data_IF_539871385834
#
_entry.id   IF_539871385834
#
_cell.length_a   1.000
_cell.length_b   1.000
_cell.length_c   1.000
_cell.angle_alpha   90.00
_cell.angle_beta   90.00
_cell.angle_gamma   90.00
#
_symmetry.space_group_name_H-M   'P 1'
#
loop_
_entity.id
_entity.type
_entity.pdbx_description
1 polymer ?
#
# COMPACT_ATOMS: atom_id res chain seq x y z
N UNK A 1 -4.66 -6.53 8.10
CA UNK A 1 -5.60 -5.65 8.46
C UNK A 1 -5.05 -4.05 8.77
N UNK A 2 -5.71 -3.36 8.06
CA UNK A 2 -5.08 -1.83 7.29
C UNK A 2 -5.97 -0.75 7.37
N UNK A 3 -5.31 0.35 7.72
CA UNK A 3 -5.79 1.34 7.71
C UNK A 3 -6.19 2.44 5.93
N UNK A 4 -7.48 2.43 6.46
CA UNK A 4 -8.30 3.13 4.78
C UNK A 4 -7.76 5.19 4.90
N UNK A 5 -7.05 5.77 4.51
CA UNK A 5 -6.77 7.07 4.58
C UNK A 5 -7.60 7.92 3.25
N UNK A 6 -8.51 8.93 3.55
CA UNK A 6 -9.37 9.49 2.86
C UNK A 6 -8.86 10.84 2.96
N UNK A 7 -8.80 11.54 2.02
CA UNK A 7 -8.47 13.00 1.85
C UNK A 7 -10.32 13.72 1.47
N UNK A 8 -10.66 14.68 2.26
CA UNK A 8 -11.77 15.47 2.33
C UNK A 8 -11.54 17.19 2.35
N UNK A 9 -12.19 18.07 1.51
CA UNK A 9 -11.74 19.25 1.83
C UNK A 9 -13.04 19.84 2.98
N UNK A 10 -14.15 18.83 3.09
CA UNK A 10 -15.45 19.61 3.74
C UNK A 10 -15.78 18.50 4.64
N UNK A 11 -14.57 17.67 5.50
CA UNK A 11 -15.34 16.68 6.04
C UNK A 11 -16.66 16.76 7.28
N UNK A 12 -18.08 17.00 6.65
CA UNK A 12 -19.10 17.02 7.22
C UNK A 12 -20.23 16.26 7.13
N UNK A 13 -20.51 14.82 6.46
CA UNK A 13 -21.28 14.17 6.44
C UNK A 13 -21.01 12.66 5.70
N UNK A 14 -20.22 11.34 6.15
CA UNK A 14 -20.26 10.62 5.77
C UNK A 14 -20.25 9.60 6.41
N UNK A 15 -20.32 8.30 6.37
CA UNK A 15 -19.84 6.54 6.07
C UNK A 15 -21.32 5.52 5.64
N UNK A 16 -21.06 4.66 4.93
CA UNK A 16 -21.85 3.65 4.70
C UNK A 16 -21.00 2.40 4.33
N UNK A 17 -21.23 1.67 5.35
CA UNK A 17 -20.30 0.37 5.92
C UNK A 17 -20.96 -0.89 5.22
N UNK A 18 -21.27 -1.53 4.07
CA UNK A 18 -22.10 -2.82 3.84
C UNK A 18 -21.42 -3.06 2.93
N UNK A 19 -21.22 -4.56 3.52
CA UNK A 19 -21.92 -6.08 2.80
C UNK A 19 -22.23 -6.51 4.16
N UNK A 20 -23.07 -6.61 4.80
CA UNK A 20 -23.80 -7.55 5.89
C UNK A 20 -23.07 -8.50 6.47
N UNK A 21 -22.10 -8.73 8.19
CA UNK A 21 -22.37 -9.67 8.62
C UNK A 21 -22.74 -9.30 10.06
N UNK A 22 -23.75 -9.51 10.82
CA UNK A 22 -24.36 -9.74 12.01
C UNK A 22 -23.02 -10.17 13.12
N UNK A 23 -22.49 -9.08 13.93
CA UNK A 23 -22.17 -9.33 14.97
C UNK A 23 -22.95 -9.38 16.43
N UNK A 24 -24.10 -10.18 16.68
CA UNK A 24 -25.16 -10.53 18.22
C UNK A 24 -24.01 -10.15 19.04
N UNK A 25 -24.69 -9.31 20.03
CA UNK A 25 -23.76 -8.72 21.27
C UNK A 25 -24.12 -10.05 22.18
N UNK A 26 -23.50 -10.80 22.48
CA UNK A 26 -23.43 -11.65 23.56
C UNK A 26 -22.86 -12.96 23.10
N UNK A 27 -21.20 -12.86 23.27
CA UNK A 27 -20.69 -14.03 23.54
C UNK A 27 -19.57 -13.59 24.16
N UNK A 28 -18.92 -13.74 25.31
CA UNK A 28 -17.90 -13.89 25.98
C UNK A 28 -16.89 -14.34 25.36
N UNK A 29 -15.17 -14.44 25.37
CA UNK A 29 -13.81 -14.87 25.31
C UNK A 29 -14.30 -16.48 26.22
N UNK A 30 -14.33 -17.41 25.37
CA UNK A 30 -13.65 -18.57 25.56
C UNK A 30 -14.37 -19.83 24.10
N UNK A 31 -13.60 -20.19 23.95
CA UNK A 31 -13.54 -21.83 23.00
C UNK A 31 -14.10 -21.75 21.79
N UNK A 32 -12.69 -21.48 20.74
CA UNK A 32 -12.98 -22.25 19.44
C UNK A 32 -11.99 -23.54 19.44
N UNK A 33 -12.27 -24.47 19.63
CA UNK A 33 -11.52 -25.99 19.63
C UNK A 33 -10.74 -26.50 18.26
N UNK A 34 -9.21 -26.35 18.82
CA UNK A 34 -8.41 -26.57 17.71
C UNK A 34 -8.68 -27.90 16.96
N UNK A 35 -8.80 -28.15 15.38
CA UNK A 35 -9.02 -29.45 15.21
C UNK A 35 -7.49 -29.53 14.28
N UNK A 36 -6.64 -30.24 14.21
CA UNK A 36 -5.74 -29.96 13.49
C UNK A 36 -5.87 -30.85 11.94
N UNK A 37 -6.67 -30.29 11.04
CA UNK A 37 -6.67 -30.50 9.71
C UNK A 37 -6.56 -29.58 8.27
N UNK A 38 -5.34 -29.16 8.09
CA UNK A 38 -4.81 -29.29 6.87
C UNK A 38 -5.87 -27.91 6.39
N UNK A 39 -5.55 -26.56 6.72
CA UNK A 39 -5.73 -25.59 6.28
C UNK A 39 -4.24 -24.84 5.81
N UNK A 40 -4.93 -24.24 4.30
CA UNK A 40 -3.69 -23.10 4.55
C UNK A 40 -4.07 -22.45 5.32
N UNK A 41 -3.08 -20.97 5.69
CA UNK A 41 -2.80 -20.53 6.77
C UNK A 41 -4.01 -19.25 6.28
N UNK A 42 -4.64 -18.29 6.35
CA UNK A 42 -5.64 -17.19 5.60
C UNK A 42 -4.19 -16.46 5.30
N UNK A 43 -4.11 -16.39 3.64
CA UNK A 43 -3.09 -15.42 3.36
C UNK A 43 -3.25 -14.08 3.54
N UNK A 44 -2.60 -13.68 4.60
CA UNK A 44 -2.19 -12.23 4.99
C UNK A 44 -1.67 -11.51 3.68
N UNK A 45 -2.84 -10.64 3.50
CA UNK A 45 -3.61 -9.77 2.13
C UNK A 45 -2.03 -8.42 2.64
N UNK A 46 -0.80 -8.59 2.14
CA UNK A 46 0.05 -7.68 2.54
C UNK A 46 -0.02 -6.68 1.47
N UNK A 47 0.07 -5.45 2.15
CA UNK A 47 0.30 -3.97 1.40
C UNK A 47 1.48 -4.06 0.30
N UNK A 48 1.06 -4.53 -0.53
CA UNK A 48 2.36 -4.32 -2.24
C UNK A 48 1.94 -3.19 -2.90
N UNK A 49 3.19 -1.97 -3.21
CA UNK A 49 3.08 -1.22 -4.16
C UNK A 49 2.75 -1.39 -5.05
N UNK A 50 2.27 -0.84 -6.20
CA UNK A 50 2.90 -0.66 -7.83
C UNK A 50 4.54 -1.24 -7.91
N UNK A 51 5.24 -1.30 -8.86
CA UNK A 51 6.13 -1.22 -9.84
C UNK A 51 6.91 0.13 -10.05
N UNK A 52 7.75 0.19 -9.73
CA UNK A 52 8.18 1.63 -9.70
C UNK A 52 10.19 1.69 -10.62
N UNK A 53 10.02 2.98 -11.63
CA UNK A 53 11.45 2.64 -12.28
C UNK A 53 11.65 4.34 -12.52
N UNK A 54 12.62 4.38 -11.78
CA UNK A 54 13.11 6.01 -11.74
C UNK A 54 14.62 5.79 -12.50
N UNK A 55 15.08 5.10 -12.77
CA UNK A 55 16.64 5.61 -13.15
C UNK A 55 17.06 4.57 -14.71
N UNK A 56 17.34 4.66 -15.35
CA UNK A 56 17.54 3.37 -16.89
C UNK A 56 19.01 3.19 -16.49
N UNK A 57 19.27 2.04 -16.73
CA UNK A 57 21.34 1.70 -16.74
C UNK A 57 21.96 2.48 -17.56
N UNK A 58 21.72 3.54 -18.19
CA UNK A 58 22.39 4.74 -18.30
C UNK A 58 23.44 5.24 -17.43
N UNK A 59 24.21 5.16 -18.08
CA UNK A 59 25.65 6.07 -17.39
C UNK A 59 26.55 5.21 -16.76
N UNK A 60 26.39 5.00 -15.29
CA UNK A 60 27.15 4.47 -14.52
C UNK A 60 26.33 3.44 -13.63
N UNK A 61 24.77 2.75 -14.02
CA UNK A 61 24.24 1.76 -13.27
C UNK A 61 22.82 1.61 -12.97
N UNK A 62 22.00 1.22 -12.61
CA UNK A 62 20.85 1.97 -12.73
C UNK A 62 20.44 1.32 -10.98
N UNK A 63 19.41 2.70 -10.61
CA UNK A 63 19.54 2.82 -9.17
C UNK A 63 17.87 3.48 -8.51
N UNK A 64 17.14 2.15 -8.06
CA UNK A 64 16.25 1.81 -7.26
C UNK A 64 16.20 2.38 -5.97
N UNK A 65 16.75 3.78 -5.43
CA UNK A 65 16.86 3.86 -4.62
C UNK A 65 15.73 4.69 -3.86
N UNK A 66 15.43 4.31 -2.34
CA UNK A 66 14.49 4.10 -1.66
C UNK A 66 13.91 5.84 -1.52
N UNK A 67 14.78 6.72 -1.03
CA UNK A 67 15.05 7.69 -0.50
C UNK A 67 14.42 8.83 -1.83
N UNK A 68 15.12 8.35 -3.28
CA UNK A 68 14.80 8.94 -4.48
C UNK A 68 13.16 8.99 -4.58
N UNK A 69 12.62 7.41 -4.56
CA UNK A 69 11.47 6.91 -5.12
C UNK A 69 10.27 7.65 -3.95
N UNK A 70 10.68 7.76 -2.55
CA UNK A 70 9.84 8.28 -1.33
C UNK A 70 9.69 9.74 -1.81
N UNK A 71 10.61 10.83 -2.40
CA UNK A 71 10.48 11.93 -2.90
C UNK A 71 9.78 12.12 -4.12
N UNK A 72 9.81 11.14 -5.04
CA UNK A 72 9.33 10.87 -6.63
C UNK A 72 7.79 10.84 -6.66
N UNK A 73 7.28 9.88 -5.93
CA UNK A 73 6.19 9.04 -5.31
C UNK A 73 5.60 9.90 -3.88
N UNK A 74 5.49 10.97 -3.56
CA UNK A 74 5.42 10.73 -2.23
C UNK A 74 3.57 10.28 -2.06
N UNK A 75 3.66 9.56 -0.62
CA UNK A 75 2.27 8.98 -0.18
C UNK A 75 2.04 7.53 -1.00
N UNK A 76 3.35 7.21 -2.50
CA UNK A 76 2.40 5.81 -2.92
C UNK A 76 3.78 4.82 -2.42
N UNK A 77 4.22 5.29 -1.78
CA UNK A 77 5.51 4.04 -0.62
C UNK A 77 5.55 4.88 0.30
N UNK A 78 5.29 3.39 1.68
CA UNK A 78 5.71 3.50 2.61
C UNK A 78 6.65 4.11 3.03
N UNK A 79 7.29 4.90 4.22
CA UNK A 79 8.31 5.41 5.00
C UNK A 79 9.45 4.49 5.35
N UNK A 80 8.62 3.24 5.61
CA UNK A 80 9.32 1.91 6.52
C UNK A 80 8.78 0.64 5.85
N UNK A 81 9.29 0.61 4.62
CA UNK A 81 8.49 -0.66 3.92
C UNK A 81 9.64 -2.08 4.59
N UNK A 82 8.66 -3.18 4.95
CA UNK A 82 9.26 -4.40 5.25
C UNK A 82 9.83 -5.34 4.38
N UNK A 83 9.65 -5.37 3.03
CA UNK A 83 10.27 -6.33 1.97
C UNK A 83 10.66 -5.34 0.32
N UNK A 84 11.18 -5.87 -0.13
CA UNK A 84 11.43 -5.70 -1.51
C UNK A 84 11.52 -6.37 -2.50
N UNK A 85 10.88 -5.90 -3.76
CA UNK A 85 10.95 -7.38 -4.99
C UNK A 85 11.77 -6.31 -5.70
N UNK A 86 12.43 -6.87 -6.88
CA UNK A 86 13.31 -6.37 -8.17
C UNK A 86 13.00 -6.91 -9.18
N UNK A 87 12.81 -6.68 -10.14
CA UNK A 87 12.76 -7.35 -11.50
C UNK A 87 13.45 -6.63 -12.29
N UNK A 88 13.75 -6.74 -13.67
CA UNK A 88 13.66 -6.38 -14.99
C UNK A 88 12.40 -5.30 -15.08
N UNK A 89 12.51 -4.64 -16.48
CA UNK A 89 11.59 -4.03 -17.53
C UNK A 89 10.60 -5.16 -17.75
N UNK A 90 11.05 -5.85 -18.47
CA UNK A 90 10.92 -7.29 -19.20
C UNK A 90 10.01 -8.16 -18.29
N UNK A 91 10.41 -8.16 -16.91
CA UNK A 91 9.20 -9.15 -15.87
C UNK A 91 10.30 -10.46 -15.22
N UNK A 92 12.16 -10.35 -15.88
CA UNK A 92 12.68 -11.18 -15.04
C UNK A 92 13.22 -10.75 -13.89
N UNK A 93 13.05 -11.99 -12.99
CA UNK A 93 13.35 -11.60 -11.56
C UNK A 93 15.33 -11.42 -11.50
N UNK A 94 15.36 -10.08 -10.86
CA UNK A 94 16.70 -9.95 -10.34
C UNK A 94 17.84 -11.23 -9.80
N UNK A 95 16.87 -11.41 -9.10
CA UNK A 95 17.99 -12.90 -8.94
C UNK A 95 18.36 -14.00 -10.07
N UNK A 96 17.85 -13.51 -10.84
CA UNK A 96 18.21 -14.94 -12.43
C UNK A 96 18.96 -13.88 -13.45
N UNK A 97 18.87 -12.76 -13.26
CA UNK A 97 19.93 -11.66 -14.54
C UNK A 97 21.09 -12.04 -14.30
N UNK A 98 21.96 -12.50 -12.82
CA UNK A 98 23.30 -12.64 -12.96
C UNK A 98 24.10 -11.31 -12.79
N UNK A 99 23.25 -10.32 -12.57
CA UNK A 99 24.01 -9.12 -12.15
C UNK A 99 24.43 -8.94 -10.27
N UNK A 100 25.47 -8.45 -10.03
CA UNK A 100 25.81 -8.20 -8.95
C UNK A 100 25.31 -6.88 -7.96
N UNK A 101 24.39 -6.84 -7.08
CA UNK A 101 23.34 -5.78 -6.46
C UNK A 101 24.34 -4.99 -5.78
N UNK A 102 25.09 -3.95 -5.58
CA UNK A 102 25.40 -3.30 -4.99
C UNK A 102 24.20 -3.05 -3.58
N UNK A 103 23.00 -2.66 -3.48
CA UNK A 103 22.03 -2.09 -2.51
C UNK A 103 20.77 -3.02 -3.70
N UNK A 104 20.31 -4.15 -1.91
CA UNK A 104 19.00 -5.11 -2.64
C UNK A 104 18.65 -5.02 -1.13
N UNK A 105 17.98 -4.05 -0.62
CA UNK A 105 17.36 -4.24 0.95
C UNK A 105 16.21 -3.19 1.00
N UNK A 106 15.15 -3.37 1.65
CA UNK A 106 13.81 -2.63 1.58
C UNK A 106 14.09 -0.97 2.25
N UNK A 107 15.09 -0.59 3.42
CA UNK A 107 14.88 0.49 3.79
C UNK A 107 16.33 1.41 2.82
N UNK A 108 17.01 0.48 1.48
CA UNK A 108 17.62 1.59 1.02
C UNK A 108 17.28 1.45 -0.35
N UNK A 109 16.66 0.62 -0.85
CA UNK A 109 16.03 0.33 -2.38
C UNK A 109 17.02 -0.88 -2.87
N UNK A 110 17.28 -0.58 -4.05
CA UNK A 110 18.11 -1.44 -5.10
C UNK A 110 19.02 -0.63 -5.86
N UNK A 111 20.20 -1.43 -6.19
CA UNK A 111 20.98 -1.22 -6.66
C UNK A 111 22.03 -1.32 -7.78
N UNK A 112 21.92 -1.45 -9.14
CA UNK A 112 23.07 -2.04 -9.66
C UNK A 112 24.12 -1.43 -10.32
N UNK A 113 25.26 -1.62 -10.06
CA UNK A 113 26.15 -0.48 -10.26
C UNK A 113 27.05 -1.19 -11.83
N UNK A 114 27.41 -0.40 -12.72
CA UNK A 114 28.30 -1.06 -14.36
C UNK A 114 29.62 -1.26 -13.68
N UNK A 115 29.87 -0.80 -12.62
CA UNK A 115 31.77 -1.23 -12.17
C UNK A 115 31.66 -2.19 -11.45
N UNK A 116 30.27 -2.87 -10.73
CA UNK A 116 30.89 -4.05 -10.30
C UNK A 116 30.43 -4.97 -11.16
N UNK A 117 30.32 -4.90 -12.24
CA UNK A 117 29.68 -6.24 -13.28
C UNK A 117 30.96 -6.83 -13.71
N UNK A 118 30.59 -7.98 -13.91
CA UNK A 118 31.95 -8.73 -14.62
C UNK A 118 31.83 -9.02 -16.20
N UNK A 119 30.66 -9.03 -16.40
CA UNK A 119 30.61 -9.36 -18.25
C UNK A 119 29.53 -8.40 -19.12
N UNK A 120 28.59 -8.28 -18.31
CA UNK A 120 27.57 -7.61 -18.94
C UNK A 120 26.95 -5.96 -17.97
N UNK A 121 26.28 -5.00 -18.72
CA UNK A 121 25.76 -3.49 -17.84
C UNK A 121 24.85 -4.16 -17.06
N UNK A 122 24.57 -3.40 -15.90
CA UNK A 122 23.59 -3.72 -15.55
C UNK A 122 22.01 -3.72 -16.28
N UNK A 123 21.09 -4.71 -16.08
CA UNK A 123 19.85 -4.10 -16.94
C UNK A 123 19.04 -3.11 -16.20
N UNK A 124 18.13 -3.23 -16.86
CA UNK A 124 17.34 -2.10 -16.75
C UNK A 124 16.53 -2.61 -15.67
N UNK A 125 16.31 -2.19 -14.64
CA UNK A 125 15.45 -2.82 -12.90
C UNK A 125 14.12 -1.74 -12.96
N UNK A 126 13.24 -2.31 -12.12
CA UNK A 126 12.02 -1.69 -11.45
C UNK A 126 11.46 -2.25 -10.03
N UNK A 127 11.57 -1.74 -8.77
CA UNK A 127 11.29 -2.36 -7.80
C UNK A 127 9.73 -2.38 -7.09
N UNK A 128 9.66 -3.12 -6.23
CA UNK A 128 8.39 -2.51 -5.37
C UNK A 128 8.00 -3.19 -4.32
N UNK A 129 7.82 -2.45 -3.32
CA UNK A 129 7.97 -2.59 -1.76
C UNK A 129 6.59 -3.50 -1.25
N UNK A 130 6.75 -4.09 0.11
CA UNK A 130 5.68 -4.39 0.76
C UNK A 130 5.73 -3.77 2.45
N UNK A 131 5.00 -3.05 2.46
CA UNK A 131 4.75 -1.72 3.11
C UNK A 131 3.75 -2.87 4.82
N UNK A 132 4.10 -2.71 5.90
CA UNK A 132 3.02 -3.15 7.33
C UNK A 132 1.74 -2.91 6.76
N UNK A 133 1.23 -3.75 7.57
CA UNK A 133 -0.28 -3.86 7.35
C UNK A 133 -1.19 -2.57 7.70
N UNK A 134 -0.79 -1.70 8.41
CA UNK A 134 -0.98 -0.22 8.76
C UNK A 134 -0.94 1.07 7.86
N UNK A 135 -0.70 0.79 6.21
CA UNK A 135 -0.18 1.64 5.56
C UNK A 135 -1.20 1.43 4.12
N UNK A 136 -1.95 2.35 4.42
CA UNK A 136 -2.05 2.98 2.85
C UNK A 136 -1.93 4.41 2.28
N UNK A 137 -1.85 4.58 1.05
CA UNK A 137 -2.20 6.10 0.55
C UNK A 137 -2.95 6.51 1.13
N UNK A 138 -2.76 8.23 1.15
CA UNK A 138 -4.50 8.50 0.67
C UNK A 138 -4.89 8.53 -0.15
N UNK A 139 -6.31 8.55 -0.21
CA UNK A 139 -7.44 8.43 -1.57
C UNK A 139 -8.29 9.53 -1.66
N UNK A 140 -8.34 9.79 -2.81
CA UNK A 140 -9.56 11.52 -3.33
C UNK A 140 -10.02 11.12 -4.69
N UNK A 141 -11.17 10.65 -4.76
CA UNK A 141 -11.90 10.08 -5.71
C UNK A 141 -13.10 10.96 -6.00
N UNK A 142 -13.76 11.67 -5.03
CA UNK A 142 -14.74 12.68 -5.09
C UNK A 142 -14.26 13.94 -4.50
N UNK A 143 -14.83 15.01 -5.84
CA UNK A 143 -14.63 16.19 -5.27
C UNK A 143 -16.16 16.50 -4.63
N UNK A 144 -15.64 17.64 -3.53
CA UNK A 144 -16.59 18.58 -2.85
C UNK A 144 -17.80 19.25 -3.82
N UNK A 145 -18.99 18.11 -3.65
CA UNK A 145 -20.30 19.04 -4.66
C UNK A 145 -21.57 19.14 -3.95
N UNK A 146 -22.62 19.26 -3.90
CA UNK A 146 -23.81 19.74 -2.91
C UNK A 146 -24.02 18.63 -2.60
N UNK A 147 -23.89 17.09 -2.67
CA UNK A 147 -23.93 15.98 -1.90
C UNK A 147 -22.92 15.89 -1.22
N UNK A 148 -22.07 16.53 -0.77
CA UNK A 148 -20.34 16.24 0.15
C UNK A 148 -19.39 15.80 -1.05
N UNK A 149 -18.40 15.30 -0.39
CA UNK A 149 -17.59 14.69 -0.78
C UNK A 149 -17.04 13.14 0.06
N UNK A 150 -17.58 12.20 -1.54
CA UNK A 150 -17.92 11.25 -0.58
C UNK A 150 -16.97 9.41 -1.29
N UNK A 151 -15.98 9.39 -0.42
CA UNK A 151 -15.59 7.99 -0.50
C UNK A 151 -15.91 6.63 -0.39
N UNK A 152 -16.45 5.98 -1.18
CA UNK A 152 -16.70 4.50 -1.20
C UNK A 152 -15.62 3.54 -0.93
N UNK A 153 -15.65 2.93 -0.38
CA UNK A 153 -14.53 1.51 -0.25
C UNK A 153 -15.08 0.66 -1.43
N UNK A 154 -16.11 0.28 -1.98
CA UNK A 154 -15.81 -0.39 -3.58
C UNK A 154 -15.49 0.26 -4.38
N UNK A 155 -15.84 1.60 -4.76
CA UNK A 155 -14.89 2.41 -5.82
C UNK A 155 -13.89 2.98 -5.41
N UNK A 156 -13.28 2.76 -4.76
CA UNK A 156 -11.88 3.00 -4.51
C UNK A 156 -11.02 2.03 -4.58
N UNK A 157 -11.47 0.64 -3.97
CA UNK A 157 -11.02 -1.25 -4.50
C UNK A 157 -11.01 -1.29 -5.99
N UNK A 158 -11.79 -0.91 -6.16
CA UNK A 158 -12.31 -1.10 -8.26
C UNK A 158 -11.30 0.12 -9.02
N UNK A 159 -10.63 0.87 -8.48
CA UNK A 159 -9.93 1.76 -8.96
C UNK A 159 -7.88 2.08 -8.70
N UNK A 160 -8.42 0.96 -7.59
CA UNK A 160 -6.82 0.83 -7.02
C UNK A 160 -6.80 -0.64 -6.12
N UNK A 161 -6.41 -1.24 -7.12
CA UNK A 161 -6.99 -2.97 -6.35
C UNK A 161 -5.35 -3.21 -5.91
N UNK A 162 -5.76 -4.00 -5.12
CA UNK A 162 -4.04 -4.45 -4.05
C UNK A 162 -3.51 -3.20 -3.38
N UNK A 163 -3.62 -1.57 -3.59
CA UNK A 163 -3.46 -0.91 -2.99
C UNK A 163 -4.26 -0.64 -1.50
N UNK A 164 -5.17 -1.53 -1.39
CA UNK A 164 -6.42 -1.37 -0.07
C UNK A 164 -6.22 -2.56 0.11
N UNK A 165 -6.99 -2.69 1.67
CA UNK A 165 -7.04 -4.00 1.83
C UNK A 165 -8.70 -4.10 1.63
N UNK A 166 -9.12 -5.70 1.46
CA UNK A 166 -10.74 -5.36 1.27
C UNK A 166 -11.29 -5.47 2.58
N UNK A 167 -10.61 -5.32 3.55
CA UNK A 167 -11.19 -5.53 4.97
C UNK A 167 -10.40 -4.45 5.71
N UNK A 168 -10.58 -2.85 5.49
CA UNK A 168 -9.78 -2.57 6.46
C UNK A 168 -10.30 -2.20 7.96
N UNK A 169 -9.37 -2.08 9.26
CA UNK A 169 -10.04 -2.42 10.42
C UNK A 169 -9.98 -1.12 11.28
N UNK A 170 -9.50 0.46 10.20
CA UNK A 170 -9.91 1.65 10.59
C UNK A 170 -9.53 2.11 9.68
N UNK A 171 -10.65 3.65 9.86
CA UNK A 171 -9.88 5.15 8.92
C UNK A 171 -9.46 5.77 9.30
N UNK A 172 -9.15 6.92 8.47
CA UNK A 172 -8.65 7.89 8.94
C UNK A 172 -8.93 9.12 7.67
N UNK A 173 -9.25 10.40 8.29
CA UNK A 173 -10.01 11.19 7.16
C UNK A 173 -9.02 12.10 7.52
N UNK A 174 -8.95 12.99 6.37
CA UNK A 174 -8.02 14.20 6.54
C UNK A 174 -8.49 15.67 5.65
N UNK A 175 -8.37 16.54 5.71
CA UNK A 175 -8.60 16.68 4.49
C UNK A 175 -7.37 17.53 3.45
N UNK A 176 -7.82 18.19 1.80
CA UNK A 176 -6.54 18.21 0.99
C UNK A 176 -5.62 19.52 1.63
N UNK A 177 -5.80 19.52 2.51
CA UNK A 177 -4.61 21.12 3.21
C UNK A 177 -4.21 19.99 4.46
N UNK A 178 -3.99 18.80 4.69
CA UNK A 178 -3.50 18.18 5.72
C UNK A 178 -4.19 17.84 7.21
N UNK A 179 -5.47 18.61 7.06
CA UNK A 179 -6.11 18.74 8.71
C UNK A 179 -6.54 17.40 8.40
N UNK A 180 -5.87 16.86 10.06
CA UNK A 180 -6.53 15.70 10.46
C UNK A 180 -8.21 15.89 11.27
N UNK A 181 -9.42 15.02 10.60
CA UNK A 181 -10.55 15.38 10.86
C UNK A 181 -11.18 14.11 11.78
N UNK A 182 -11.04 14.22 12.83
CA UNK A 182 -11.67 13.50 14.32
C UNK A 182 -13.49 13.33 14.05
N UNK A 183 -13.66 12.00 13.85
CA UNK A 183 -15.34 11.97 14.42
C UNK A 183 -15.65 12.56 15.64
N UNK A 184 -16.25 13.81 15.33
CA UNK A 184 -16.67 14.46 16.42
C UNK A 184 -17.73 13.83 16.40
N UNK A 185 -18.45 13.58 17.83
CA UNK A 185 -19.50 12.20 18.27
C UNK A 185 -20.99 12.96 17.71
N UNK A 186 -20.96 13.67 16.70
CA UNK A 186 -22.33 14.21 16.53
C UNK A 186 -22.73 14.25 14.86
N UNK A 187 -21.44 14.20 14.18
CA UNK A 187 -21.63 14.63 12.78
C UNK A 187 -21.37 13.15 11.50
N UNK A 188 -21.16 12.13 12.49
CA UNK A 188 -20.58 10.93 11.40
C UNK A 188 -21.62 9.88 11.85
N UNK A 189 -22.82 9.62 10.83
CA UNK A 189 -23.40 8.45 10.29
C UNK A 189 -23.16 7.28 10.01
N UNK A 190 -22.25 6.43 10.88
CA UNK A 190 -22.12 5.48 10.20
C UNK A 190 -23.21 4.94 10.05
N UNK A 191 -23.68 4.28 8.78
CA UNK A 191 -24.57 3.39 8.32
C UNK A 191 -23.78 2.36 8.68
N UNK A 192 -24.10 1.02 9.58
CA UNK A 192 -23.80 0.11 9.62
C UNK A 192 -24.56 -1.20 8.42
#
# INVERSE_FOLDING_TARGET
>A
SCKLLMLSPFARKFFSLDDSVFVNSSQTLDQAIFRPGTGKSPEVTRCITKWFDLDDPNGNGDYELLADLLNTYPGEICPNPIAIEAQTTSGQPASQTGNIFQVYNPTSGFACVNANQVRRKCADYKVRFTCPEEWTRWFDQDDPSRLGDIEMLPLILIRYPLQICPKPIAIEVATVGGTTVLPTENNFLVYD
#
